data_IF_376681828151
#
_entry.id   IF_376681828151
#
_cell.length_a   1.000
_cell.length_b   1.000
_cell.length_c   1.000
_cell.angle_alpha   90.00
_cell.angle_beta   90.00
_cell.angle_gamma   90.00
#
_symmetry.space_group_name_H-M   'P 1'
#
loop_
_entity.id
_entity.type
_entity.pdbx_description
1 polymer ?
#
# COMPACT_ATOMS: atom_id res chain seq x y z
N UNK A 1 -14.84 2.83 23.82
CA UNK A 1 -15.47 1.44 23.57
C UNK A 1 -14.64 0.62 22.15
N UNK A 2 -13.18 0.23 22.48
CA UNK A 2 -12.32 -0.88 21.49
C UNK A 2 -13.19 -1.90 21.66
N UNK A 3 -13.44 -2.21 20.26
CA UNK A 3 -14.40 -3.78 20.17
C UNK A 3 -13.02 -4.43 19.78
N UNK A 4 -12.94 -5.65 20.89
CA UNK A 4 -12.40 -6.38 20.54
C UNK A 4 -12.24 -7.32 18.72
N UNK A 5 -10.74 -7.39 18.43
CA UNK A 5 -11.17 -7.69 16.84
C UNK A 5 -10.50 -8.77 16.66
N UNK A 6 -11.64 -10.17 16.98
CA UNK A 6 -12.15 -11.33 16.64
C UNK A 6 -12.25 -11.11 15.50
N UNK A 7 -12.42 -10.29 14.42
CA UNK A 7 -13.53 -10.60 13.14
C UNK A 7 -12.35 -10.39 11.85
N UNK A 8 -11.33 -10.32 12.10
CA UNK A 8 -10.49 -9.70 11.36
C UNK A 8 -9.34 -11.39 10.81
N UNK A 9 -9.22 -12.37 11.60
CA UNK A 9 -8.50 -13.38 11.32
C UNK A 9 -8.62 -14.36 9.86
N UNK A 10 -9.81 -14.33 9.59
CA UNK A 10 -10.19 -14.48 7.98
C UNK A 10 -9.80 -13.99 6.82
N UNK A 11 -9.65 -12.89 7.05
CA UNK A 11 -9.57 -11.95 5.68
C UNK A 11 -7.78 -11.88 5.76
N UNK A 12 -7.09 -11.44 6.94
CA UNK A 12 -5.70 -11.77 6.84
C UNK A 12 -4.90 -12.72 5.76
N UNK A 13 -5.09 -13.98 5.64
CA UNK A 13 -4.05 -14.80 4.44
C UNK A 13 -4.67 -14.84 3.03
N UNK A 14 -5.93 -13.95 3.32
CA UNK A 14 -6.39 -13.88 1.46
C UNK A 14 -5.96 -12.68 1.25
N UNK A 15 -5.97 -11.08 2.06
CA UNK A 15 -5.03 -9.95 1.72
C UNK A 15 -3.95 -10.21 1.48
N UNK A 16 -2.95 -11.11 1.93
CA UNK A 16 -1.64 -10.97 2.25
C UNK A 16 -1.04 -12.33 0.59
N UNK A 17 -2.51 -12.63 0.26
CA UNK A 17 -2.43 -13.54 -1.36
C UNK A 17 -2.83 -12.58 -2.39
N UNK A 18 -3.08 -11.62 -1.98
CA UNK A 18 -3.59 -10.42 -2.84
C UNK A 18 -2.47 -9.73 -3.49
N UNK A 19 -1.59 -9.17 -2.08
CA UNK A 19 -0.51 -8.80 -2.60
C UNK A 19 0.52 -9.02 -2.44
N UNK A 20 0.44 -10.62 -2.53
CA UNK A 20 1.37 -11.22 -3.13
C UNK A 20 1.66 -11.62 -4.74
N UNK A 21 0.11 -11.33 -4.72
CA UNK A 21 -0.23 -11.52 -6.85
C UNK A 21 0.17 -10.36 -7.17
N UNK A 22 -0.46 -8.91 -6.66
CA UNK A 22 -0.62 -7.80 -7.40
C UNK A 22 -0.17 -6.34 -6.14
N UNK A 23 0.68 -7.11 -5.40
CA UNK A 23 1.08 -5.70 -4.44
C UNK A 23 2.64 -5.23 -4.91
N UNK A 24 2.78 -4.22 -4.08
CA UNK A 24 4.12 -3.90 -4.07
C UNK A 24 4.57 -3.06 -3.02
N UNK A 25 5.70 -3.34 -2.09
CA UNK A 25 6.19 -3.07 -0.99
C UNK A 25 7.55 -1.98 -1.01
N UNK A 26 7.00 -0.62 -1.39
CA UNK A 26 8.34 0.53 -1.77
C UNK A 26 8.60 1.33 -0.30
N UNK A 27 9.88 1.00 -0.34
CA UNK A 27 10.78 2.04 0.75
C UNK A 27 11.64 2.62 -0.19
N UNK A 28 11.44 3.88 0.30
CA UNK A 28 12.18 4.87 -0.24
C UNK A 28 12.58 6.42 0.57
N UNK A 29 14.07 6.38 0.58
CA UNK A 29 14.77 7.69 1.61
C UNK A 29 14.87 8.79 0.85
N UNK A 30 13.76 9.39 1.40
CA UNK A 30 14.10 11.23 0.38
C UNK A 30 15.14 12.74 1.31
N UNK A 31 15.67 13.41 1.14
CA UNK A 31 16.08 14.40 1.57
C UNK A 31 15.68 15.08 2.11
N UNK A 32 15.19 15.27 3.59
CA UNK A 32 14.17 16.78 4.32
C UNK A 32 15.09 16.86 5.24
N UNK A 33 15.37 18.22 5.23
CA UNK A 33 16.19 18.93 6.30
C UNK A 33 15.65 19.13 7.77
N UNK A 34 13.99 19.31 7.43
CA UNK A 34 13.46 19.65 8.73
C UNK A 34 13.34 17.99 9.53
N UNK A 35 13.84 16.68 9.34
CA UNK A 35 14.09 15.89 10.38
C UNK A 35 15.63 15.60 11.20
N UNK A 36 15.47 14.97 12.22
CA UNK A 36 16.70 15.45 13.11
C UNK A 36 18.14 14.87 12.20
N UNK A 37 17.42 13.73 11.47
CA UNK A 37 18.93 13.35 10.33
C UNK A 37 19.20 13.69 9.15
N UNK A 38 18.20 14.46 8.48
CA UNK A 38 18.18 15.45 7.40
C UNK A 38 17.65 14.17 6.22
N UNK A 39 16.78 13.37 6.89
CA UNK A 39 16.14 12.19 5.92
C UNK A 39 15.00 11.61 6.28
N UNK A 40 14.19 11.61 5.19
CA UNK A 40 12.86 10.54 5.37
C UNK A 40 12.74 9.53 5.44
N UNK A 41 12.04 8.29 5.65
CA UNK A 41 11.88 7.34 5.38
C UNK A 41 10.19 6.63 4.62
N UNK A 42 10.06 6.62 3.76
CA UNK A 42 8.74 6.61 3.05
C UNK A 42 8.63 4.82 2.68
N UNK A 43 7.06 4.62 3.64
CA UNK A 43 7.40 3.20 3.03
C UNK A 43 5.69 3.49 2.71
N UNK A 44 5.88 2.79 1.59
CA UNK A 44 4.27 2.65 0.66
C UNK A 44 3.87 1.39 0.11
N UNK A 45 2.83 0.87 0.17
CA UNK A 45 2.26 0.02 -0.16
C UNK A 45 1.39 0.21 -1.43
N UNK A 46 1.30 -0.54 -2.90
CA UNK A 46 0.74 -0.31 -3.49
C UNK A 46 0.31 -1.45 -4.54
N UNK A 47 -0.80 -1.13 -5.14
CA UNK A 47 -1.89 -2.40 -5.81
C UNK A 47 -1.92 -2.10 -7.12
N UNK A 48 -1.86 -2.93 -8.12
CA UNK A 48 -2.46 -2.66 -9.56
C UNK A 48 -3.45 -2.52 -9.70
N UNK A 49 -3.52 -1.12 -10.41
CA UNK A 49 -5.39 -0.93 -10.59
C UNK A 49 -5.61 -2.23 -11.38
N UNK A 50 -5.35 -3.11 -12.26
CA UNK A 50 -5.48 -4.38 -12.74
C UNK A 50 -6.18 -5.16 -11.75
N UNK A 51 -6.43 -5.40 -10.14
CA UNK A 51 -6.34 -6.48 -9.67
C UNK A 51 -7.82 -5.53 -8.83
N UNK A 52 -8.92 -5.19 -9.43
CA UNK A 52 -10.27 -4.71 -8.75
C UNK A 52 -10.67 -5.22 -7.24
N UNK A 53 -10.51 -6.54 -7.51
CA UNK A 53 -11.05 -7.81 -6.56
C UNK A 53 -9.72 -7.48 -5.23
N UNK A 54 -8.99 -7.81 -5.66
CA UNK A 54 -7.64 -7.51 -4.37
C UNK A 54 -7.49 -5.67 -3.79
N UNK A 55 -8.12 -4.97 -4.30
CA UNK A 55 -8.26 -3.25 -4.04
C UNK A 55 -9.40 -3.62 -2.81
N UNK A 56 -10.57 -4.26 -3.65
CA UNK A 56 -11.74 -4.44 -2.64
C UNK A 56 -11.59 -5.52 -0.93
N UNK A 57 -11.14 -5.89 -1.25
CA UNK A 57 -10.38 -6.80 0.10
C UNK A 57 -9.59 -6.31 1.33
N UNK A 58 -8.62 -5.43 0.09
CA UNK A 58 -7.79 -4.47 1.06
C UNK A 58 -7.90 -3.35 1.91
N UNK A 59 -9.19 -2.62 0.96
CA UNK A 59 -10.32 -1.31 1.66
C UNK A 59 -10.64 -2.00 3.12
N UNK A 60 -11.66 -3.50 2.33
CA UNK A 60 -12.24 -4.03 3.96
C UNK A 60 -11.37 -4.51 5.02
N UNK A 61 -10.34 -5.33 4.36
CA UNK A 61 -9.03 -5.42 5.88
C UNK A 61 -8.92 -4.63 6.48
N UNK A 62 -8.52 -3.31 5.56
CA UNK A 62 -7.92 -1.87 6.28
C UNK A 62 -8.89 -0.99 7.11
N UNK A 63 -10.29 -1.16 7.13
CA UNK A 63 -11.45 -1.02 7.64
C UNK A 63 -11.27 -1.59 9.23
N UNK A 64 -11.31 -3.27 8.72
CA UNK A 64 -11.36 -4.24 10.09
C UNK A 64 -10.29 -4.25 11.15
N UNK A 65 -9.06 -3.65 10.27
CA UNK A 65 -8.07 -3.13 11.78
C UNK A 65 -7.46 -1.56 12.21
N UNK A 66 -8.53 -0.76 11.38
CA UNK A 66 -8.63 0.92 11.79
C UNK A 66 -7.31 1.36 11.12
N UNK A 67 -7.27 0.78 9.88
CA UNK A 67 -6.56 1.73 9.02
C UNK A 67 -7.04 2.22 8.56
N UNK A 68 -6.26 3.54 8.00
CA UNK A 68 -7.34 4.61 6.53
C UNK A 68 -6.04 4.39 5.70
N UNK A 69 -6.21 3.82 4.59
CA UNK A 69 -5.32 3.82 3.58
C UNK A 69 -5.42 5.06 2.79
N UNK A 70 -4.27 5.86 2.70
CA UNK A 70 -3.91 7.41 1.82
C UNK A 70 -3.91 6.52 0.08
N UNK A 71 -4.95 6.45 -0.59
CA UNK A 71 -5.04 6.07 -1.81
C UNK A 71 -4.43 7.37 -2.94
N UNK A 72 -3.36 7.13 -3.16
CA UNK A 72 -2.70 8.03 -4.38
C UNK A 72 -2.54 7.07 -5.34
N UNK A 73 -3.58 7.75 -6.77
CA UNK A 73 -3.37 7.12 -8.16
C UNK A 73 -2.39 7.55 -9.03
N UNK A 74 -0.77 6.82 -9.11
CA UNK A 74 0.31 7.26 -10.16
C UNK A 74 0.03 6.60 -11.08
N UNK A 75 0.00 7.39 -12.28
CA UNK A 75 0.26 6.16 -13.42
C UNK A 75 1.52 5.92 -13.75
N UNK A 76 2.04 4.98 -13.84
CA UNK A 76 3.43 5.08 -14.41
C UNK A 76 3.27 4.84 -15.50
N UNK A 77 4.18 6.10 -15.84
CA UNK A 77 4.26 6.75 -17.67
C UNK A 77 5.64 5.49 -18.24
N UNK A 78 5.17 4.81 -19.19
CA UNK A 78 5.80 3.78 -19.74
C UNK A 78 7.65 4.26 -20.01
N UNK A 79 8.17 3.21 -20.05
CA UNK A 79 9.68 3.76 -20.72
C UNK A 79 9.78 4.59 -21.40
N UNK A 80 10.27 5.50 -21.06
CA UNK A 80 10.96 6.60 -22.01
C UNK A 80 11.33 5.93 -23.32
N UNK A 81 11.18 6.31 -24.13
CA UNK A 81 11.66 5.81 -25.43
C UNK A 81 12.51 7.04 -25.52
N UNK A 82 14.18 6.66 -25.35
CA UNK A 82 15.54 6.84 -25.13
C UNK A 82 15.53 6.34 -27.18
N UNK A 83 14.88 7.24 -27.70
CA UNK A 83 15.12 7.48 -29.06
C UNK A 83 15.82 8.61 -29.26
N UNK A 84 17.40 8.94 -29.37
CA UNK A 84 18.10 9.84 -29.60
C UNK A 84 18.44 9.50 -31.01
#
# INVERSE_FOLDING_TARGET
MTKSTGGVDWMAPYAAGAFDRSGTLRASVSREESYRFGYRIDLQVWFSKSSKPGIGLLDEFCDGIGVVPTITTRERDGPDDETN
#
